data_IF_127799743784
#
_entry.id   IF_127799743784
#
_cell.length_a   1.000
_cell.length_b   1.000
_cell.length_c   1.000
_cell.angle_alpha   90.00
_cell.angle_beta   90.00
_cell.angle_gamma   90.00
#
_symmetry.space_group_name_H-M   'P 1'
#
loop_
_entity.id
_entity.type
_entity.pdbx_description
1 polymer ?
#
# COMPACT_ATOMS: atom_id res chain seq x y z
N UNK A 1 -6.99 8.02 -7.31
CA UNK A 1 -7.63 8.43 -6.10
C UNK A 1 -8.25 8.95 -6.18
N UNK A 2 -8.09 10.44 -6.45
CA UNK A 2 -8.69 11.50 -6.34
C UNK A 2 -10.13 11.47 -6.84
N UNK A 3 -10.46 11.13 -8.16
CA UNK A 3 -11.63 10.61 -8.71
C UNK A 3 -12.50 10.18 -7.36
N UNK A 4 -11.75 9.40 -6.83
CA UNK A 4 -13.08 8.50 -5.52
C UNK A 4 -13.57 9.75 -4.60
N UNK A 5 -12.42 10.52 -3.79
CA UNK A 5 -12.58 11.41 -3.45
C UNK A 5 -13.72 12.27 -3.63
N UNK A 6 -13.65 13.26 -5.25
CA UNK A 6 -14.41 14.04 -5.77
C UNK A 6 -15.58 13.29 -6.53
N UNK A 7 -15.86 12.05 -5.92
CA UNK A 7 -17.00 11.22 -6.29
C UNK A 7 -17.81 10.80 -5.19
N UNK A 8 -17.48 11.18 -3.80
CA UNK A 8 -17.88 10.60 -2.81
C UNK A 8 -17.67 8.78 -2.28
N UNK A 9 -16.78 8.47 -3.14
CA UNK A 9 -16.77 6.87 -3.10
C UNK A 9 -16.05 6.29 -1.83
N UNK A 10 -16.82 5.69 -0.57
CA UNK A 10 -16.30 5.42 0.59
C UNK A 10 -16.01 4.41 1.26
N UNK A 11 -15.36 3.44 -0.16
CA UNK A 11 -14.95 2.47 0.21
C UNK A 11 -14.02 1.59 -0.77
N UNK A 12 -12.85 1.19 -1.35
CA UNK A 12 -11.80 1.07 -2.00
C UNK A 12 -10.89 -0.21 -0.98
N UNK A 13 -11.06 -1.29 -2.42
CA UNK A 13 -10.12 -2.32 -1.91
C UNK A 13 -8.63 -2.14 -3.18
N UNK A 14 -7.74 -1.84 -2.36
CA UNK A 14 -6.66 -1.93 -2.84
C UNK A 14 -5.78 -3.36 -3.23
N UNK A 15 -5.54 -3.52 -4.62
CA UNK A 15 -4.66 -4.36 -4.75
C UNK A 15 -2.77 -4.62 -4.48
N UNK A 16 -2.83 -4.59 -3.28
CA UNK A 16 -1.17 -4.37 -2.96
C UNK A 16 -0.12 -5.45 -3.48
N UNK A 17 0.48 -5.82 -2.98
CA UNK A 17 1.76 -6.89 -3.24
C UNK A 17 2.85 -7.14 -2.17
N UNK A 18 3.29 -8.42 -2.15
CA UNK A 18 4.33 -9.08 -0.75
C UNK A 18 5.48 -8.48 -1.23
N UNK A 19 5.64 -7.74 -2.49
CA UNK A 19 6.51 -7.29 -3.58
C UNK A 19 7.24 -6.19 -2.51
N UNK A 20 6.54 -5.52 -1.24
CA UNK A 20 6.67 -4.22 -0.58
C UNK A 20 7.75 -4.54 0.57
N UNK A 21 7.72 -6.01 0.84
CA UNK A 21 8.33 -6.25 1.55
C UNK A 21 10.10 -6.34 1.31
N UNK A 22 10.17 -6.91 -0.04
CA UNK A 22 11.11 -7.24 -0.87
C UNK A 22 11.96 -9.12 0.08
N UNK A 23 13.26 -8.72 0.01
CA UNK A 23 14.26 -9.80 0.64
C UNK A 23 13.49 -9.85 2.13
N UNK A 24 13.33 -11.11 3.23
CA UNK A 24 13.29 -11.08 4.25
C UNK A 24 13.93 -12.50 4.56
N UNK A 25 14.43 -12.05 5.65
CA UNK A 25 15.42 -12.87 6.48
C UNK A 25 14.41 -14.32 7.28
N UNK A 26 13.45 -13.87 7.58
CA UNK A 26 12.54 -14.90 8.38
C UNK A 26 11.10 -15.09 7.49
N UNK A 27 10.53 -16.24 7.67
CA UNK A 27 9.45 -16.80 6.76
C UNK A 27 8.81 -17.12 7.87
N UNK A 28 7.63 -17.23 7.92
CA UNK A 28 6.60 -16.39 7.06
C UNK A 28 6.55 -15.46 7.28
N UNK A 29 6.66 -14.21 6.16
CA UNK A 29 6.36 -12.69 6.32
C UNK A 29 4.93 -12.12 6.68
N UNK A 30 4.76 -12.07 7.89
CA UNK A 30 3.47 -10.99 8.24
C UNK A 30 3.22 -9.73 7.81
N UNK A 31 2.46 -9.20 8.64
CA UNK A 31 2.20 -7.93 7.63
C UNK A 31 2.27 -6.33 8.90
N UNK A 32 3.09 -7.02 9.72
CA UNK A 32 3.65 -6.21 10.79
C UNK A 32 4.78 -5.94 10.44
N UNK A 33 5.09 -6.63 9.53
CA UNK A 33 7.00 -6.30 8.64
C UNK A 33 6.80 -4.90 8.15
N UNK A 34 7.83 -4.29 8.16
CA UNK A 34 8.53 -3.37 7.88
C UNK A 34 8.92 -3.11 6.59
N UNK A 35 7.94 -2.50 5.66
CA UNK A 35 8.27 -2.46 4.06
C UNK A 35 9.98 -2.49 3.86
N UNK A 36 10.17 -2.89 3.32
CA UNK A 36 11.92 -3.32 2.02
C UNK A 36 11.89 -3.08 0.97
N UNK A 37 11.24 -2.26 0.13
CA UNK A 37 10.96 -2.45 -1.30
C UNK A 37 12.41 -2.53 -1.78
N UNK A 38 12.41 -3.48 -2.50
CA UNK A 38 14.05 -3.87 -3.66
C UNK A 38 13.76 -3.51 -4.80
N UNK A 39 12.82 -3.14 -5.55
CA UNK A 39 12.31 -2.94 -6.62
C UNK A 39 11.43 -1.27 -6.72
N UNK A 40 11.12 -0.93 -8.22
CA UNK A 40 10.09 0.34 -8.82
C UNK A 40 8.41 -0.31 -8.35
N UNK A 41 8.70 -1.30 -8.57
CA UNK A 41 7.26 -1.77 -8.30
C UNK A 41 7.09 -2.12 -7.16
N UNK A 42 7.51 -2.86 -5.87
CA UNK A 42 7.65 -2.78 -4.78
C UNK A 42 7.63 -1.43 -3.86
N UNK A 43 8.02 -0.07 -4.74
CA UNK A 43 8.00 1.16 -4.40
C UNK A 43 6.39 1.63 -3.87
N UNK A 44 5.94 1.27 -5.64
CA UNK A 44 4.78 1.88 -6.21
C UNK A 44 3.63 1.09 -5.41
N UNK A 45 3.84 0.36 -4.99
CA UNK A 45 2.74 -0.50 -3.72
C UNK A 45 2.58 0.26 -2.26
N UNK A 46 3.91 0.31 -1.97
CA UNK A 46 4.26 0.82 -0.79
C UNK A 46 3.24 2.59 -0.90
N UNK A 47 3.82 3.03 -2.26
CA UNK A 47 3.25 4.61 -2.21
C UNK A 47 1.72 4.22 -1.93
N UNK A 48 1.77 3.69 -3.16
CA UNK A 48 -0.21 3.55 -3.18
C UNK A 48 -1.14 2.86 -1.86
N UNK A 49 -0.88 2.44 -0.61
CA UNK A 49 -0.80 2.53 0.40
C UNK A 49 -0.87 3.38 1.67
N UNK A 50 0.22 4.14 1.40
CA UNK A 50 0.33 5.30 2.71
C UNK A 50 -0.31 6.67 2.12
N UNK A 51 -0.98 6.34 0.23
CA UNK A 51 -1.88 7.45 -0.12
C UNK A 51 -3.24 7.19 0.15
N UNK A 52 -3.52 6.17 -0.30
CA UNK A 52 -5.30 5.08 0.46
C UNK A 52 -5.42 5.55 1.93
N UNK A 53 -4.30 5.25 2.76
CA UNK A 53 -4.25 5.91 3.92
C UNK A 53 -4.77 6.81 4.57
N UNK A 54 -3.75 7.74 3.84
CA UNK A 54 -3.52 9.39 4.02
C UNK A 54 -5.19 10.02 3.45
N UNK A 55 -5.91 9.48 2.30
CA UNK A 55 -6.76 10.38 1.61
C UNK A 55 -8.00 9.81 2.25
N UNK A 56 -7.87 8.33 3.02
CA UNK A 56 -9.40 8.25 3.93
C UNK A 56 -9.54 8.56 5.14
N UNK A 57 -8.05 9.13 5.99
CA UNK A 57 -7.95 9.85 7.34
C UNK A 57 -8.49 11.01 6.72
N UNK A 58 -8.32 11.86 5.77
CA UNK A 58 -8.73 13.10 5.31
C UNK A 58 -10.09 13.57 4.99
N UNK A 59 -10.61 12.88 4.37
CA UNK A 59 -12.01 12.69 3.77
C UNK A 59 -12.53 11.36 3.85
#
# INVERSE_FOLDING_TARGET
>A
MEAMRDTGVRRVVLASSGALYGEQAHQPVGERQLPNPNSPYGVSKVAAEYYLATLGALY
#
